data_IF_804011564833
#
_entry.id   IF_804011564833
#
_cell.length_a   1.000
_cell.length_b   1.000
_cell.length_c   1.000
_cell.angle_alpha   90.00
_cell.angle_beta   90.00
_cell.angle_gamma   90.00
#
_symmetry.space_group_name_H-M   'P 1'
#
loop_
_entity.id
_entity.type
_entity.pdbx_description
1 polymer ?
#
# COMPACT_ATOMS: atom_id res chain seq x y z
N UNK A 1 26.20 -12.67 -1.56
CA UNK A 1 25.59 -12.42 -1.59
C UNK A 1 25.06 -12.33 -1.74
N UNK A 2 24.36 -12.31 -1.76
CA UNK A 2 23.67 -12.00 -2.19
C UNK A 2 23.14 -12.01 -1.84
N UNK A 3 22.58 -11.16 -1.53
CA UNK A 3 21.63 -10.65 -1.66
C UNK A 3 21.40 -10.38 -1.68
N UNK A 4 20.55 -9.74 -1.72
CA UNK A 4 20.08 -9.47 -2.26
C UNK A 4 19.39 -8.97 -2.76
N UNK A 5 19.43 -9.20 -3.22
CA UNK A 5 17.84 -9.51 -3.98
C UNK A 5 16.73 -9.54 -3.17
N UNK A 6 16.76 -9.43 -2.22
CA UNK A 6 15.73 -9.64 -1.86
C UNK A 6 14.74 -9.14 -1.64
N UNK A 7 13.09 -9.03 -2.08
CA UNK A 7 12.18 -8.81 -1.88
C UNK A 7 11.64 -8.12 -0.34
N UNK A 8 11.65 -6.62 -0.61
CA UNK A 8 11.40 -6.12 0.56
C UNK A 8 9.50 -6.43 0.58
N UNK A 9 9.11 -6.61 2.00
CA UNK A 9 7.49 -6.64 1.58
C UNK A 9 7.08 -5.73 2.98
N UNK A 10 5.98 -5.12 3.42
CA UNK A 10 5.28 -4.57 3.81
C UNK A 10 3.81 -5.07 4.40
N UNK A 11 3.29 -4.68 5.25
CA UNK A 11 1.88 -5.65 5.49
C UNK A 11 0.90 -4.31 6.14
N UNK A 12 0.10 -4.88 4.76
CA UNK A 12 -1.25 -4.01 4.68
C UNK A 12 -1.84 -3.21 6.20
N UNK A 13 -2.02 -1.99 5.85
CA UNK A 13 -2.11 -1.29 7.24
C UNK A 13 -3.56 -1.34 7.86
N UNK A 14 -4.47 -2.44 6.73
CA UNK A 14 -5.63 -2.45 7.42
C UNK A 14 -6.24 -4.00 7.62
N UNK A 15 -5.64 -5.10 6.48
CA UNK A 15 -5.79 -6.06 6.44
C UNK A 15 -4.70 -7.25 7.38
N UNK A 16 -3.50 -6.45 7.15
CA UNK A 16 -2.40 -6.79 7.81
C UNK A 16 -1.09 -7.65 6.74
N UNK A 17 -1.95 -7.92 5.64
CA UNK A 17 -1.57 -8.95 4.56
C UNK A 17 -0.27 -8.45 3.98
N UNK A 18 0.75 -9.45 3.97
CA UNK A 18 2.35 -9.16 3.49
C UNK A 18 1.82 -8.86 1.98
N UNK A 19 2.82 -7.67 1.54
CA UNK A 19 2.64 -7.59 0.28
C UNK A 19 3.81 -6.64 -0.44
N UNK A 20 4.09 -6.85 -1.85
CA UNK A 20 5.25 -6.47 -2.06
C UNK A 20 4.68 -5.09 -2.66
N UNK A 21 3.44 -4.96 -3.10
CA UNK A 21 3.13 -3.45 -3.89
C UNK A 21 2.20 -3.67 -2.82
N UNK A 22 1.90 -2.08 -2.66
CA UNK A 22 0.64 -1.47 -1.86
C UNK A 22 0.78 -0.69 -2.20
N UNK A 23 -0.98 0.80 -1.59
CA UNK A 23 -1.52 1.31 -2.04
C UNK A 23 -1.33 2.67 -1.45
N UNK A 24 -0.73 3.61 -1.43
CA UNK A 24 -0.94 5.00 -1.10
C UNK A 24 -2.20 5.70 -0.51
N UNK A 25 -2.83 5.48 0.25
CA UNK A 25 -4.44 6.05 0.49
C UNK A 25 -4.88 6.72 1.85
N UNK A 26 -5.62 7.74 1.66
CA UNK A 26 -6.09 8.25 2.91
C UNK A 26 -7.65 8.00 2.67
N UNK A 27 -8.40 7.38 3.69
CA UNK A 27 -9.80 7.38 3.71
C UNK A 27 -10.66 7.45 4.82
N UNK A 28 -10.18 8.29 5.45
CA UNK A 28 -10.68 8.34 7.28
C UNK A 28 -10.13 9.89 7.05
N UNK A 29 -9.55 10.35 6.59
CA UNK A 29 -8.94 11.65 7.03
C UNK A 29 -8.55 12.21 6.16
N UNK A 30 -8.42 13.38 5.55
CA UNK A 30 -7.60 13.69 4.97
C UNK A 30 -5.79 14.03 4.66
N UNK A 31 -5.14 13.75 6.14
CA UNK A 31 -3.71 13.52 6.44
C UNK A 31 -3.46 12.12 6.73
N UNK A 32 -4.22 11.36 6.74
CA UNK A 32 -4.04 10.17 7.58
C UNK A 32 -3.75 9.52 5.87
N UNK A 33 -2.65 9.18 5.34
CA UNK A 33 -1.91 8.32 4.67
C UNK A 33 -1.70 6.78 4.85
N UNK A 34 -2.40 5.80 4.47
CA UNK A 34 -1.98 4.33 4.51
C UNK A 34 -1.73 3.55 3.67
N UNK A 35 -0.33 2.67 3.21
CA UNK A 35 -0.38 1.65 2.61
C UNK A 35 -1.37 0.51 2.90
N UNK A 36 -1.95 0.34 1.72
CA UNK A 36 -3.07 -0.64 1.72
C UNK A 36 -3.01 -1.99 0.92
N UNK A 37 -3.15 -2.53 0.79
CA UNK A 37 -3.44 -3.97 -0.60
C UNK A 37 -4.13 -4.00 -1.27
N UNK A 38 -4.48 -4.08 -2.42
CA UNK A 38 -5.64 -4.35 -3.58
C UNK A 38 -6.88 -4.39 -3.26
N UNK A 39 -6.53 -6.02 -2.44
CA UNK A 39 -8.35 -5.99 -1.65
C UNK A 39 -8.31 -5.02 -1.04
N UNK A 40 -8.08 -4.15 -0.12
CA UNK A 40 -8.50 -3.20 0.89
C UNK A 40 -8.42 -1.93 -0.05
N UNK A 41 -7.78 -1.43 -0.65
CA UNK A 41 -8.20 -0.07 -1.57
C UNK A 41 -9.32 -0.65 -2.38
N UNK A 42 -9.86 -1.61 -2.65
CA UNK A 42 -11.18 -1.89 -3.48
C UNK A 42 -12.56 -1.86 -2.64
N UNK A 43 -12.23 -1.78 -1.24
CA UNK A 43 -13.22 -1.74 -0.18
C UNK A 43 -12.99 -0.18 0.38
N UNK A 44 -12.41 0.57 0.01
CA UNK A 44 -11.85 1.84 0.54
C UNK A 44 -12.45 2.98 -0.38
N UNK A 45 -12.24 2.69 -2.04
CA UNK A 45 -12.18 3.02 -2.72
C UNK A 45 -13.50 4.43 -2.96
N UNK A 46 -14.70 3.56 -2.13
CA UNK A 46 -16.10 3.98 -2.28
C UNK A 46 -16.48 5.04 -1.41
N UNK A 47 -15.31 5.06 -0.14
CA UNK A 47 -15.43 6.05 0.50
C UNK A 47 -15.51 7.49 0.23
N UNK A 48 -16.19 8.46 0.88
CA UNK A 48 -16.08 9.56 0.33
C UNK A 48 -15.15 10.46 -0.17
N UNK A 49 -13.88 10.37 1.23
CA UNK A 49 -12.89 10.64 1.84
C UNK A 49 -11.86 10.17 1.21
N UNK A 50 -12.13 9.30 0.30
CA UNK A 50 -11.02 8.24 -0.73
C UNK A 50 -10.43 9.41 -1.25
N UNK A 51 -8.50 8.83 -1.01
CA UNK A 51 -7.90 9.67 -2.00
C UNK A 51 -6.62 9.11 -2.17
N UNK A 52 -5.57 8.78 -3.50
CA UNK A 52 -4.88 8.46 -3.75
C UNK A 52 -3.77 9.00 -3.81
N UNK A 53 -2.49 8.21 -3.30
CA UNK A 53 -1.22 9.31 -3.32
C UNK A 53 -0.30 8.22 -4.29
N UNK A 54 -0.19 7.18 -4.85
CA UNK A 54 0.57 6.92 -5.13
C UNK A 54 0.75 5.45 -5.24
N UNK A 55 1.93 4.72 -5.44
CA UNK A 55 1.97 2.90 -5.34
C UNK A 55 3.06 2.78 -5.18
N UNK A 56 3.36 2.06 -3.53
CA UNK A 56 4.56 1.45 -2.98
C UNK A 56 4.84 0.17 -4.02
N UNK A 57 5.69 0.05 -4.45
CA UNK A 57 6.73 -1.03 -4.88
C UNK A 57 8.16 -1.52 -4.31
N UNK A 58 8.03 -2.69 -3.65
CA UNK A 58 9.29 -3.01 -3.35
C UNK A 58 10.47 -3.17 -4.13
N UNK A 59 10.10 -3.89 -5.36
CA UNK A 59 10.75 -3.79 -6.51
C UNK A 59 10.96 -2.99 -7.23
N UNK A 60 11.48 -2.19 -6.62
CA UNK A 60 11.44 -0.01 -7.62
C UNK A 60 12.69 -0.55 -8.36
N UNK A 61 12.75 -0.54 -9.73
CA UNK A 61 13.65 -0.91 -10.75
C UNK A 61 13.98 0.40 -11.31
N UNK A 62 14.76 0.95 -11.76
CA UNK A 62 15.25 2.00 -12.52
C UNK A 62 16.38 2.52 -13.28
#
# INVERSE_FOLDING_TARGET
MPKRARTRTKACAQCQVVSTTLFRVAHDAPNRWLLICSVCRTKVEMQSLYRYGGTWKADKRH
#
